data_IF_643710662711
#
_entry.id   IF_643710662711
#
_cell.length_a   1.000
_cell.length_b   1.000
_cell.length_c   1.000
_cell.angle_alpha   90.00
_cell.angle_beta   90.00
_cell.angle_gamma   90.00
#
_symmetry.space_group_name_H-M   'P 1'
#
loop_
_entity.id
_entity.type
_entity.pdbx_description
1 polymer ?
#
# COMPACT_ATOMS: atom_id res chain seq x y z
N UNK A 1 -20.01 49.17 -29.12
CA UNK A 1 -19.26 48.65 -28.10
C UNK A 1 -19.07 47.28 -27.83
N UNK A 2 -18.25 46.25 -28.67
CA UNK A 2 -18.36 44.80 -27.95
C UNK A 2 -17.20 44.59 -28.05
N UNK A 3 -16.92 44.53 -27.14
CA UNK A 3 -15.20 44.01 -26.60
C UNK A 3 -14.93 43.33 -25.28
N UNK A 4 -16.56 43.70 -24.40
CA UNK A 4 -16.87 42.22 -23.56
C UNK A 4 -17.05 41.09 -22.94
N UNK A 5 -17.40 40.48 -24.39
CA UNK A 5 -17.63 39.26 -24.07
C UNK A 5 -16.24 38.17 -24.18
N UNK A 6 -15.63 38.00 -25.39
CA UNK A 6 -13.99 37.55 -25.65
C UNK A 6 -13.56 37.16 -24.76
N UNK A 7 -12.99 37.98 -23.75
CA UNK A 7 -12.61 37.88 -22.71
C UNK A 7 -13.07 36.97 -21.31
N UNK A 8 -14.10 37.28 -21.34
CA UNK A 8 -14.67 36.08 -20.14
C UNK A 8 -14.32 34.45 -20.45
N UNK A 9 -14.76 34.40 -21.26
CA UNK A 9 -14.55 32.93 -22.40
C UNK A 9 -13.15 32.46 -22.02
N UNK A 10 -12.18 32.98 -22.21
CA UNK A 10 -10.87 32.57 -21.85
C UNK A 10 -10.30 32.53 -20.68
N UNK A 11 -10.90 33.27 -19.38
CA UNK A 11 -10.34 32.89 -18.14
C UNK A 11 -11.25 32.02 -17.73
N UNK A 12 -12.24 31.29 -18.04
CA UNK A 12 -13.39 30.05 -17.26
C UNK A 12 -12.86 28.76 -17.93
N UNK A 13 -12.02 29.01 -18.94
CA UNK A 13 -11.39 27.87 -19.27
C UNK A 13 -9.81 27.77 -18.91
N UNK A 14 -9.37 28.46 -18.55
CA UNK A 14 -8.04 28.17 -18.05
C UNK A 14 -8.23 27.41 -16.15
N UNK A 15 -9.48 27.65 -15.78
CA UNK A 15 -10.04 27.33 -14.40
C UNK A 15 -10.68 26.08 -14.48
N UNK A 16 -10.94 25.29 -15.09
CA UNK A 16 -11.75 24.07 -15.82
C UNK A 16 -9.79 22.94 -15.73
N UNK A 17 -9.08 23.73 -16.81
CA UNK A 17 -7.75 22.67 -16.84
C UNK A 17 -7.17 22.62 -15.36
N UNK A 18 -7.05 23.36 -14.19
CA UNK A 18 -6.69 23.07 -13.09
C UNK A 18 -7.02 21.95 -11.90
N UNK A 19 -8.44 21.02 -12.41
CA UNK A 19 -8.78 20.37 -11.47
C UNK A 19 -8.88 18.66 -11.75
N UNK A 20 -8.28 18.87 -13.34
CA UNK A 20 -7.81 17.46 -13.73
C UNK A 20 -6.50 16.81 -13.28
N UNK A 21 -5.42 17.04 -12.94
CA UNK A 21 -3.89 16.59 -12.64
C UNK A 21 -4.74 15.79 -11.03
N UNK A 22 -5.50 15.48 -10.48
CA UNK A 22 -5.46 14.57 -9.38
C UNK A 22 -5.73 13.59 -8.98
N UNK A 23 -6.04 12.77 -10.25
CA UNK A 23 -6.99 11.36 -10.00
C UNK A 23 -6.26 10.05 -11.31
N UNK A 24 -4.87 10.41 -11.41
CA UNK A 24 -4.11 8.88 -11.95
C UNK A 24 -3.56 8.08 -10.47
N UNK A 25 -4.34 8.18 -9.86
CA UNK A 25 -4.17 7.30 -8.73
C UNK A 25 -4.67 6.03 -8.72
N UNK A 26 -3.75 4.92 -8.84
CA UNK A 26 -4.57 3.86 -8.58
C UNK A 26 -5.40 3.03 -7.50
N UNK A 27 -6.57 2.25 -7.80
CA UNK A 27 -7.74 2.06 -6.81
C UNK A 27 -6.95 1.26 -6.13
N UNK A 28 -7.44 1.59 -4.86
CA UNK A 28 -6.90 1.22 -3.31
C UNK A 28 -6.73 -0.34 -3.28
N UNK A 29 -5.03 -1.09 -2.65
CA UNK A 29 -4.63 -2.41 -2.74
C UNK A 29 -5.36 -2.47 -1.42
N UNK A 30 -5.13 -3.85 -0.93
CA UNK A 30 -5.43 -3.91 0.38
C UNK A 30 -4.92 -2.98 1.56
N UNK A 31 -4.17 -2.04 1.01
CA UNK A 31 -3.97 -0.55 1.67
C UNK A 31 -5.05 0.42 0.68
N UNK A 32 -5.55 1.27 1.90
CA UNK A 32 -6.41 2.47 1.17
C UNK A 32 -6.15 3.90 1.67
N UNK A 33 -4.79 4.09 2.08
CA UNK A 33 -3.95 4.74 2.55
C UNK A 33 -2.69 5.58 1.04
N UNK A 34 -2.83 6.05 1.01
CA UNK A 34 -1.82 6.87 -0.39
C UNK A 34 -0.37 7.67 -0.08
N UNK A 35 0.24 6.65 -1.29
CA UNK A 35 1.59 7.70 -0.78
C UNK A 35 1.63 9.12 -0.28
N UNK A 36 2.72 9.71 0.26
CA UNK A 36 2.95 10.82 0.25
C UNK A 36 1.64 11.50 1.76
N UNK A 37 0.57 10.91 1.94
CA UNK A 37 0.23 11.36 3.34
C UNK A 37 0.75 11.17 4.30
N UNK A 38 0.81 12.50 5.39
CA UNK A 38 1.43 12.76 6.13
C UNK A 38 1.13 11.54 7.47
N UNK A 39 1.39 11.66 9.02
CA UNK A 39 1.22 11.03 10.17
C UNK A 39 -0.98 11.44 10.20
N UNK A 40 -0.75 12.86 10.28
CA UNK A 40 -2.20 13.33 10.61
C UNK A 40 -2.72 12.78 9.27
N UNK A 41 -3.08 12.79 8.04
CA UNK A 41 -3.64 12.23 7.38
C UNK A 41 -3.96 10.49 7.30
N UNK A 42 -3.01 10.07 7.60
CA UNK A 42 -3.24 8.57 7.86
C UNK A 42 -3.95 8.55 9.04
N UNK A 43 -3.82 9.26 10.04
CA UNK A 43 -4.91 8.67 11.30
C UNK A 43 -6.44 9.06 10.81
N UNK A 44 -6.10 9.81 10.39
CA UNK A 44 -7.65 10.62 9.93
C UNK A 44 -8.33 9.67 8.73
N UNK A 45 -7.39 8.91 8.00
CA UNK A 45 -7.98 8.34 6.99
C UNK A 45 -8.34 6.65 7.60
N UNK A 46 -7.82 6.64 8.77
CA UNK A 46 -7.60 4.78 9.19
C UNK A 46 -9.02 5.57 10.16
N UNK A 47 -10.07 4.39 10.13
CA UNK A 47 -11.09 4.15 10.95
C UNK A 47 -10.62 3.76 12.48
N UNK A 48 -9.48 3.29 12.71
CA UNK A 48 -9.46 2.53 14.42
C UNK A 48 -8.27 3.42 14.48
N UNK A 49 -7.86 4.05 15.78
CA UNK A 49 -7.00 4.87 16.42
C UNK A 49 -5.80 3.45 16.57
N UNK A 50 -4.31 4.49 16.35
CA UNK A 50 -3.19 3.78 16.47
C UNK A 50 -3.29 3.10 17.76
N UNK A 51 -2.65 2.13 18.38
CA UNK A 51 -2.23 1.08 19.66
C UNK A 51 -0.87 2.34 20.03
N UNK A 52 0.29 2.29 18.96
CA UNK A 52 1.30 3.34 19.56
C UNK A 52 1.24 4.12 18.44
N UNK A 53 1.96 5.29 18.98
CA UNK A 53 2.19 6.61 18.10
C UNK A 53 4.29 6.98 18.73
N UNK A 54 5.20 6.54 17.19
CA UNK A 54 6.43 7.17 17.30
C UNK A 54 6.57 8.01 16.84
N UNK A 55 7.72 8.90 16.85
CA UNK A 55 8.47 9.98 15.75
C UNK A 55 8.61 9.37 14.38
N UNK A 56 8.50 8.13 13.99
CA UNK A 56 8.75 7.86 12.68
C UNK A 56 7.53 6.44 12.22
N UNK A 57 6.70 6.38 13.25
CA UNK A 57 5.65 5.37 12.97
C UNK A 57 4.23 5.22 13.69
N UNK A 58 3.88 4.94 12.87
CA UNK A 58 1.97 4.39 13.58
C UNK A 58 1.88 2.96 13.84
N UNK A 59 1.41 2.66 14.50
CA UNK A 59 1.07 1.65 14.81
C UNK A 59 -0.20 0.88 14.95
N UNK A 60 -1.03 0.02 14.42
CA UNK A 60 -2.40 0.15 14.57
C UNK A 60 -2.50 -2.04 14.65
N UNK A 61 -3.59 -2.33 15.82
CA UNK A 61 -3.76 -3.38 15.86
C UNK A 61 -5.06 -3.78 15.31
N UNK A 62 -5.43 -4.94 15.34
CA UNK A 62 -6.44 -5.87 14.50
C UNK A 62 -7.10 -5.06 13.48
N UNK A 63 -6.18 -4.90 12.28
CA UNK A 63 -7.11 -4.08 11.02
C UNK A 63 -7.23 -5.64 10.59
N UNK A 64 -8.46 -5.14 9.72
CA UNK A 64 -9.34 -6.21 9.10
C UNK A 64 -8.79 -6.48 7.77
N UNK A 65 -8.47 -7.81 7.36
CA UNK A 65 -7.92 -8.08 5.63
C UNK A 65 -8.42 -9.31 5.71
N UNK A 66 -9.89 -9.13 5.31
CA UNK A 66 -10.63 -10.92 4.66
C UNK A 66 -11.10 -10.83 5.78
N UNK A 67 -10.45 -12.17 5.91
CA UNK A 67 -11.12 -12.73 7.44
C UNK A 67 -10.56 -12.81 8.62
N UNK A 68 -9.23 -11.79 8.64
CA UNK A 68 -8.62 -11.75 9.36
C UNK A 68 -8.21 -10.60 10.01
N UNK A 69 -7.73 -11.02 11.01
CA UNK A 69 -6.92 -9.26 11.83
C UNK A 69 -5.85 -9.70 11.71
N UNK A 70 -4.92 -8.42 11.53
CA UNK A 70 -3.47 -8.56 11.21
C UNK A 70 -3.15 -7.27 12.45
N UNK A 71 -1.67 -6.96 12.61
CA UNK A 71 -0.99 -5.95 12.28
C UNK A 71 -1.03 -5.11 11.62
N UNK A 72 -1.04 -3.73 11.31
CA UNK A 72 -0.39 -3.08 11.18
C UNK A 72 0.67 -1.54 11.09
N UNK A 73 2.25 -1.58 10.27
CA UNK A 73 2.60 -0.90 11.03
C UNK A 73 2.95 0.36 9.44
N UNK A 74 2.65 1.73 9.74
CA UNK A 74 3.57 2.82 9.19
C UNK A 74 4.51 3.18 9.33
N UNK A 75 5.43 3.40 8.43
CA UNK A 75 6.68 4.30 8.68
C UNK A 75 6.24 5.29 7.60
N UNK A 76 7.16 6.20 8.24
CA UNK A 76 7.42 7.93 7.56
C UNK A 76 8.61 8.41 7.88
N UNK A 77 9.14 8.81 6.50
CA UNK A 77 10.29 9.22 5.94
C UNK A 77 10.11 10.97 5.85
N UNK A 78 10.21 11.98 7.72
CA UNK A 78 9.76 13.09 7.31
C UNK A 78 8.35 13.43 8.05
N UNK A 79 7.44 13.89 7.12
CA UNK A 79 6.48 14.01 7.13
C UNK A 79 5.25 13.66 6.02
N UNK A 80 6.31 12.35 5.32
CA UNK A 80 5.64 11.79 4.47
C UNK A 80 5.62 10.02 3.97
N UNK A 81 4.74 9.67 4.49
CA UNK A 81 4.19 7.65 4.38
C UNK A 81 5.62 7.41 3.51
N UNK A 82 6.28 6.47 4.19
CA UNK A 82 7.41 5.22 3.62
C UNK A 82 7.14 3.80 3.03
N UNK A 83 6.35 3.64 4.58
CA UNK A 83 6.20 2.34 4.08
C UNK A 83 4.62 1.72 4.67
N UNK A 84 4.21 0.98 4.31
CA UNK A 84 2.83 -0.08 5.42
C UNK A 84 3.39 -1.81 5.36
N UNK A 85 3.29 -2.17 6.64
CA UNK A 85 3.43 -3.72 6.30
C UNK A 85 2.62 -4.02 7.13
N UNK A 86 2.13 -4.90 7.13
CA UNK A 86 1.10 -5.77 7.94
C UNK A 86 1.54 -7.20 8.27
N UNK A 87 1.35 -7.83 9.41
CA UNK A 87 1.98 -8.73 10.05
C UNK A 87 1.03 -9.71 10.55
N UNK A 88 0.89 -10.89 10.49
CA UNK A 88 0.55 -12.02 11.07
C UNK A 88 0.89 -13.13 11.42
N UNK A 89 1.28 -13.48 12.93
CA UNK A 89 2.32 -14.29 13.43
C UNK A 89 1.42 -15.41 14.64
N UNK A 90 2.54 -16.28 14.29
CA UNK A 90 1.88 -18.02 15.48
C UNK A 90 1.97 -16.40 16.90
N UNK A 91 1.02 -16.77 17.93
CA UNK A 91 0.07 -17.25 19.45
C UNK A 91 -0.13 -17.77 19.60
N UNK A 92 -0.69 -17.92 20.99
CA UNK A 92 -1.74 -18.90 22.04
C UNK A 92 -3.06 -18.86 20.88
N UNK A 93 -3.45 -18.01 20.09
CA UNK A 93 -4.63 -18.34 19.18
C UNK A 93 -4.52 -18.56 17.84
N UNK A 94 -3.56 -18.44 17.18
CA UNK A 94 -3.14 -18.19 15.88
C UNK A 94 -2.36 -19.58 15.59
N UNK A 95 -2.70 -20.54 14.87
CA UNK A 95 -1.31 -21.33 14.59
C UNK A 95 -0.37 -21.27 13.24
N UNK A 96 0.68 -22.17 13.10
CA UNK A 96 1.12 -22.14 12.10
C UNK A 96 0.42 -22.15 10.69
N UNK A 97 -0.41 -23.32 10.91
CA UNK A 97 -1.46 -23.58 9.21
C UNK A 97 -2.10 -21.85 9.18
N UNK A 98 -2.68 -21.37 10.04
CA UNK A 98 -3.16 -19.85 10.37
C UNK A 98 -2.35 -19.05 9.40
N UNK A 99 -1.12 -19.28 9.95
CA UNK A 99 0.22 -18.48 9.14
C UNK A 99 -0.09 -18.65 7.48
N UNK A 100 0.51 -20.19 7.22
CA UNK A 100 0.58 -20.50 5.86
C UNK A 100 -0.74 -20.11 5.18
N UNK A 101 -2.09 -20.04 5.83
CA UNK A 101 -3.10 -20.27 4.97
C UNK A 101 -3.46 -18.50 4.92
N UNK A 102 -3.19 -17.29 6.23
CA UNK A 102 -3.10 -16.43 5.83
C UNK A 102 -1.84 -15.89 4.15
N UNK A 103 -0.92 -16.40 4.28
CA UNK A 103 0.39 -16.24 3.44
C UNK A 103 -0.27 -16.68 2.00
N UNK A 104 -0.96 -17.83 1.99
CA UNK A 104 -1.68 -17.98 0.42
C UNK A 104 -2.90 -17.33 0.00
N UNK A 105 -4.00 -16.69 1.04
CA UNK A 105 -4.51 -15.44 0.82
C UNK A 105 -4.19 -13.91 0.06
N UNK A 106 -3.49 -14.04 0.81
CA UNK A 106 -2.31 -12.76 0.54
C UNK A 106 -1.45 -12.70 -1.09
N UNK A 107 -1.60 -13.86 -1.22
CA UNK A 107 -0.34 -13.97 -2.49
C UNK A 107 -1.35 -13.92 -3.39
N UNK A 108 -3.07 -14.82 -3.02
CA UNK A 108 -4.14 -14.80 -4.39
C UNK A 108 -4.58 -13.31 -4.58
N UNK A 109 -4.73 -12.69 -3.53
CA UNK A 109 -5.07 -11.22 -4.11
C UNK A 109 -4.83 -10.21 -4.31
N UNK A 110 -3.15 -10.44 -4.33
CA UNK A 110 -1.88 -9.71 -4.73
C UNK A 110 -1.96 -10.71 -6.29
N UNK A 111 -1.70 -11.26 -6.32
CA UNK A 111 -1.73 -12.57 -8.09
C UNK A 111 -2.95 -11.42 -8.87
N UNK A 112 -4.00 -11.84 -8.38
CA UNK A 112 -5.20 -11.40 -8.91
C UNK A 112 -5.01 -9.85 -9.41
N UNK A 113 -4.86 -8.82 -8.79
CA UNK A 113 -4.44 -7.18 -8.61
C UNK A 113 -3.14 -6.83 -9.70
N UNK A 114 -1.94 -7.61 -9.50
CA UNK A 114 -1.02 -7.31 -9.97
C UNK A 114 -0.30 -8.93 -11.04
N UNK A 115 -0.85 -9.45 -11.03
CA UNK A 115 -0.43 -10.24 -11.79
C UNK A 115 1.07 -11.41 -10.94
N UNK A 116 0.95 -12.67 -11.57
CA UNK A 116 2.26 -13.47 -10.93
C UNK A 116 3.50 -12.41 -10.60
N UNK A 117 3.49 -13.14 -9.00
CA UNK A 117 4.43 -12.42 -8.49
C UNK A 117 5.81 -13.07 -8.86
N UNK A 118 7.28 -12.52 -8.36
CA UNK A 118 8.31 -13.48 -8.56
C UNK A 118 8.77 -14.48 -7.05
N UNK A 119 8.75 -14.99 -7.16
CA UNK A 119 9.29 -15.98 -6.24
C UNK A 119 10.48 -16.34 -5.57
N UNK A 120 11.13 -16.29 -4.60
CA UNK A 120 12.37 -16.49 -4.26
C UNK A 120 12.36 -17.36 -3.17
N UNK A 121 13.41 -17.83 -2.20
CA UNK A 121 13.88 -18.39 -1.34
C UNK A 121 15.10 -17.99 -0.50
N UNK A 122 15.05 -17.61 0.53
CA UNK A 122 15.89 -17.26 1.13
C UNK A 122 16.24 -17.96 2.87
N UNK A 123 16.98 -18.93 2.33
CA UNK A 123 16.79 -19.57 4.02
C UNK A 123 15.76 -20.53 4.06
N UNK A 124 15.22 -20.11 5.31
CA UNK A 124 13.68 -20.94 5.76
C UNK A 124 12.40 -20.00 4.95
N UNK A 125 13.01 -18.45 4.48
CA UNK A 125 11.65 -17.61 4.46
C UNK A 125 11.88 -17.79 2.83
N UNK A 126 9.89 -17.77 2.64
CA UNK A 126 9.66 -17.65 1.21
C UNK A 126 9.42 -16.35 0.95
N UNK A 127 9.53 -15.74 0.42
CA UNK A 127 9.16 -14.54 -0.82
C UNK A 127 8.91 -14.11 -1.47
N UNK A 128 7.58 -13.57 -1.80
CA UNK A 128 7.26 -13.27 -3.42
C UNK A 128 6.89 -11.70 -3.66
N UNK A 129 7.68 -11.32 -4.62
CA UNK A 129 8.20 -10.14 -5.16
C UNK A 129 7.00 -9.05 -6.29
N UNK A 130 5.91 -8.24 -6.54
CA UNK A 130 5.19 -7.71 -6.88
C UNK A 130 6.14 -6.17 -7.35
N UNK A 131 6.36 -5.96 -8.41
CA UNK A 131 6.94 -4.44 -8.69
C UNK A 131 5.75 -3.27 -9.61
N UNK A 132 5.65 -2.27 -8.86
CA UNK A 132 4.83 -1.23 -9.89
C UNK A 132 5.46 -0.52 -9.92
N UNK A 133 5.51 0.93 -10.60
CA UNK A 133 5.96 2.29 -11.18
C UNK A 133 6.30 2.50 -10.02
N UNK A 134 5.94 2.91 -9.32
CA UNK A 134 6.17 3.43 -7.56
C UNK A 134 6.05 2.94 -6.21
N UNK A 135 5.78 1.65 -6.18
CA UNK A 135 5.65 0.50 -4.78
C UNK A 135 6.30 -0.92 -4.93
N UNK A 136 7.09 -0.83 -4.09
CA UNK A 136 7.87 -2.82 -4.17
C UNK A 136 6.95 -3.20 -3.44
N UNK A 137 5.87 -4.31 -3.41
CA UNK A 137 5.39 -5.12 -2.87
C UNK A 137 5.76 -6.20 -2.15
N UNK A 138 6.16 -6.89 -1.16
CA UNK A 138 6.76 -7.98 -1.02
C UNK A 138 5.70 -8.51 0.09
N UNK A 139 5.40 -10.30 -0.24
CA UNK A 139 5.08 -11.00 0.68
C UNK A 139 5.85 -12.26 1.24
N UNK A 140 6.68 -12.20 2.50
CA UNK A 140 7.28 -12.83 3.03
C UNK A 140 6.81 -13.81 4.02
N UNK A 141 7.11 -15.39 4.15
CA UNK A 141 6.45 -16.58 4.44
C UNK A 141 7.74 -17.37 5.25
N UNK A 142 8.07 -17.20 6.59
CA UNK A 142 8.79 -17.64 7.33
C UNK A 142 9.14 -17.53 8.66
N UNK A 143 9.90 -18.53 9.26
CA UNK A 143 9.99 -18.71 10.90
C UNK A 143 11.29 -17.55 11.60
N UNK A 144 10.71 -16.71 11.96
CA UNK A 144 11.63 -15.63 12.63
C UNK A 144 11.55 -15.74 14.22
N UNK A 145 12.03 -15.40 14.68
CA UNK A 145 12.71 -15.61 16.04
C UNK A 145 11.70 -15.51 17.18
N UNK A 146 10.25 -14.66 16.78
CA UNK A 146 9.04 -15.41 17.41
C UNK A 146 8.06 -16.42 17.06
N UNK A 147 8.32 -17.40 15.86
CA UNK A 147 7.44 -18.35 15.42
C UNK A 147 7.69 -18.02 14.33
N UNK A 148 6.75 -18.82 13.56
CA UNK A 148 6.58 -18.39 11.69
C UNK A 148 5.35 -17.03 11.89
N UNK A 149 5.68 -16.06 11.01
CA UNK A 149 4.95 -15.24 10.48
C UNK A 149 5.05 -15.38 8.92
N UNK A 150 3.65 -14.38 8.92
CA UNK A 150 3.51 -13.75 7.30
C UNK A 150 3.44 -12.16 7.37
N UNK A 151 4.55 -11.58 6.54
CA UNK A 151 4.67 -10.34 6.35
C UNK A 151 4.17 -9.66 5.19
N UNK A 152 3.29 -8.98 4.81
CA UNK A 152 3.28 -7.98 3.47
C UNK A 152 3.78 -6.56 3.80
N UNK A 153 4.73 -6.37 2.75
CA UNK A 153 4.78 -5.12 2.67
C UNK A 153 5.23 -4.31 1.41
N UNK A 154 4.42 -2.93 1.84
CA UNK A 154 4.63 -2.25 0.67
C UNK A 154 5.67 -1.14 1.24
N UNK A 155 6.65 -0.69 0.22
CA UNK A 155 7.49 0.12 -0.08
C UNK A 155 7.52 1.16 -1.05
N UNK A 156 7.43 2.60 -0.82
CA UNK A 156 7.62 3.66 -1.54
C UNK A 156 8.67 3.82 -2.55
N UNK A 157 8.99 3.34 -3.54
CA UNK A 157 10.42 3.36 -4.02
C UNK A 157 10.62 4.73 -4.28
N UNK A 158 9.63 5.12 -4.72
CA UNK A 158 10.63 7.33 -4.83
C UNK A 158 10.29 7.92 -3.88
N UNK A 159 10.13 7.17 -2.63
CA UNK A 159 10.06 8.14 -1.25
C UNK A 159 11.32 7.33 -0.77
N UNK A 160 11.78 6.64 -1.14
CA UNK A 160 13.32 5.96 -0.76
C UNK A 160 14.19 6.21 -1.30
N UNK A 161 14.13 7.04 -2.83
CA UNK A 161 14.99 7.41 -3.09
C UNK A 161 15.66 6.58 -4.74
N UNK A 162 14.77 5.72 -4.77
CA UNK A 162 14.96 4.03 -5.35
C UNK A 162 14.15 4.50 -7.09
N UNK A 163 15.46 5.22 -7.79
CA UNK A 163 15.01 6.30 -9.12
C UNK A 163 15.34 4.82 -9.80
N UNK A 164 15.40 3.77 -9.78
CA UNK A 164 15.60 2.65 -11.25
C UNK A 164 14.00 3.30 -11.93
N UNK A 165 13.98 3.79 -12.66
CA UNK A 165 13.24 4.55 -13.57
C UNK A 165 12.62 3.06 -14.80
N UNK A 166 11.33 2.33 -14.62
CA UNK A 166 10.72 1.47 -15.11
C UNK A 166 10.62 2.28 -16.18
N UNK A 167 10.46 1.30 -17.61
CA UNK A 167 9.91 2.53 -18.90
C UNK A 167 8.34 2.98 -18.59
N UNK A 168 8.13 3.95 -18.96
CA UNK A 168 6.36 4.51 -18.98
C UNK A 168 5.72 3.59 -20.06
N UNK A 169 5.49 2.02 -19.61
CA UNK A 169 4.72 1.39 -19.84
C UNK A 169 3.44 1.49 -18.93
N UNK A 170 2.26 1.77 -19.40
CA UNK A 170 1.21 2.69 -18.36
C UNK A 170 1.26 1.00 -17.72
N UNK A 171 1.47 0.87 -16.36
CA UNK A 171 0.78 -0.21 -15.70
C UNK A 171 -0.58 -0.08 -15.58
N UNK A 172 -0.69 -0.93 -15.89
CA UNK A 172 -2.37 -1.54 -15.84
C UNK A 172 -2.62 -2.49 -14.69
N UNK A 173 -3.23 -2.18 -13.20
CA UNK A 173 -3.93 -3.46 -12.64
C UNK A 173 -5.11 -4.51 -13.30
N UNK A 174 -4.34 -5.26 -13.08
CA UNK A 174 -5.07 -7.06 -14.03
C UNK A 174 -6.86 -6.57 -13.61
N UNK A 175 -7.13 -6.57 -11.94
CA UNK A 175 -8.34 -6.20 -11.50
C UNK A 175 -8.39 -5.24 -10.20
N UNK A 176 -9.11 -4.95 -10.22
CA UNK A 176 -9.14 -3.98 -8.57
C UNK A 176 -9.73 -4.96 -7.81
N UNK A 177 -9.05 -5.10 -6.66
CA UNK A 177 -9.55 -5.67 -5.35
C UNK A 177 -10.46 -4.93 -4.89
N UNK A 178 -12.05 -6.22 -4.18
CA UNK A 178 -13.17 -4.45 -3.41
C UNK A 178 -12.71 -4.70 -2.08
N UNK A 179 -13.12 -3.52 -1.60
CA UNK A 179 -12.76 -3.36 -0.26
C UNK A 179 -13.89 -4.58 0.80
N UNK A 180 -12.90 -4.47 1.96
CA UNK A 180 -12.81 -5.84 2.52
C UNK A 180 -13.91 -5.30 3.86
#
# INVERSE_FOLDING_TARGET
MPICRKRLILVLGILVATVGNSRAQSAPDLRQIRWGYSKKQVREAEEKKPTSTRSDKLIYAQVPIGSRMVGLEYEFNGDSLLSASYYYYVNASITQSDVVAAAAEFDALLTEKYGPGKTAKVGEIKQTLWMTPRTRISLALGNVDKGWSVELVYLCRVCSGDVQAMPKEEFKPRKEIKDF
#
